data_IF_510485773529
#
_entry.id   IF_510485773529
#
_cell.length_a   1.000
_cell.length_b   1.000
_cell.length_c   1.000
_cell.angle_alpha   90.00
_cell.angle_beta   90.00
_cell.angle_gamma   90.00
#
_symmetry.space_group_name_H-M   'P 1'
#
loop_
_entity.id
_entity.type
_entity.pdbx_description
1 polymer ?
#
# COMPACT_ATOMS: atom_id res chain seq x y z
N UNK A 1 55.08 -12.69 -58.94
CA UNK A 1 55.58 -14.27 -59.70
C UNK A 1 54.34 -15.55 -59.09
N UNK A 2 53.88 -15.55 -60.75
CA UNK A 2 53.81 -17.27 -60.98
C UNK A 2 53.01 -17.68 -60.22
N UNK A 3 51.62 -18.37 -60.46
CA UNK A 3 51.44 -19.01 -62.03
C UNK A 3 51.18 -20.54 -61.87
N UNK A 4 49.65 -20.36 -62.47
CA UNK A 4 49.69 -21.73 -62.94
C UNK A 4 48.90 -22.94 -62.39
N UNK A 5 48.16 -24.06 -62.43
CA UNK A 5 47.31 -23.97 -63.90
C UNK A 5 46.85 -25.47 -63.35
N UNK A 6 46.02 -25.85 -63.95
CA UNK A 6 44.49 -26.26 -64.92
C UNK A 6 44.29 -28.18 -64.91
N UNK A 7 43.40 -28.04 -65.79
CA UNK A 7 42.99 -29.20 -66.87
C UNK A 7 41.94 -30.05 -66.03
N UNK A 8 40.68 -29.75 -66.21
CA UNK A 8 40.12 -30.44 -67.42
C UNK A 8 40.08 -32.15 -67.64
N UNK A 9 38.86 -32.69 -67.88
CA UNK A 9 38.67 -33.98 -68.42
C UNK A 9 37.50 -34.55 -67.77
N UNK A 10 36.13 -34.50 -68.18
CA UNK A 10 35.57 -35.11 -69.56
C UNK A 10 34.38 -36.40 -69.37
N UNK A 11 33.24 -35.90 -69.62
CA UNK A 11 32.26 -36.47 -70.25
C UNK A 11 31.63 -38.49 -69.94
N UNK A 12 30.79 -38.68 -69.89
CA UNK A 12 29.99 -39.84 -70.01
C UNK A 12 28.36 -39.63 -69.46
N UNK A 13 28.12 -39.35 -70.92
CA UNK A 13 26.81 -39.40 -70.68
C UNK A 13 26.09 -40.93 -70.76
N UNK A 14 25.00 -40.84 -69.97
CA UNK A 14 24.14 -42.22 -70.57
C UNK A 14 22.46 -41.60 -70.17
N UNK A 15 21.56 -41.84 -71.14
CA UNK A 15 20.33 -41.52 -70.56
C UNK A 15 19.52 -42.98 -70.37
N UNK A 16 18.80 -42.39 -69.94
CA UNK A 16 16.79 -43.21 -69.99
C UNK A 16 16.38 -43.42 -68.52
N UNK A 17 15.79 -43.03 -68.41
CA UNK A 17 13.80 -43.86 -68.20
C UNK A 17 13.13 -43.10 -67.14
N UNK A 18 11.94 -42.52 -67.56
CA UNK A 18 11.30 -41.96 -66.58
C UNK A 18 10.23 -42.83 -65.96
N UNK A 19 9.94 -42.61 -64.67
CA UNK A 19 8.72 -43.24 -63.81
C UNK A 19 8.36 -41.93 -62.94
N UNK A 20 6.95 -41.69 -63.97
CA UNK A 20 6.21 -40.32 -63.26
C UNK A 20 6.00 -40.66 -61.51
N UNK A 21 5.45 -40.31 -60.50
CA UNK A 21 5.32 -40.91 -59.43
C UNK A 21 5.05 -39.48 -58.93
N UNK A 22 3.42 -39.02 -59.00
CA UNK A 22 2.74 -37.84 -58.61
C UNK A 22 2.33 -37.86 -56.96
N UNK A 23 3.69 -37.68 -56.06
CA UNK A 23 3.46 -37.90 -54.53
C UNK A 23 2.86 -36.56 -53.92
N UNK A 24 1.59 -36.12 -54.25
CA UNK A 24 1.39 -35.03 -53.21
C UNK A 24 1.44 -35.54 -51.55
N UNK A 25 2.72 -34.40 -51.23
CA UNK A 25 2.54 -34.51 -49.98
C UNK A 25 1.51 -33.34 -49.21
N UNK A 26 0.78 -33.55 -48.51
CA UNK A 26 -0.14 -32.37 -47.43
C UNK A 26 0.97 -31.65 -47.28
N UNK A 27 0.91 -30.63 -47.29
CA UNK A 27 2.15 -29.27 -46.47
C UNK A 27 1.06 -29.06 -45.26
N UNK A 28 1.10 -30.00 -44.40
CA UNK A 28 0.50 -29.47 -43.13
C UNK A 28 0.79 -28.17 -42.68
N UNK A 29 0.18 -26.80 -43.51
CA UNK A 29 0.58 -25.81 -42.89
C UNK A 29 -0.25 -25.77 -41.61
N UNK A 30 0.41 -25.45 -40.55
CA UNK A 30 0.45 -24.90 -39.45
C UNK A 30 -0.08 -23.72 -39.34
N UNK A 31 -1.54 -23.28 -38.98
CA UNK A 31 -2.17 -21.80 -38.55
C UNK A 31 -1.66 -22.19 -37.42
N UNK A 32 -0.33 -21.40 -37.10
CA UNK A 32 -0.18 -20.99 -35.89
C UNK A 32 -1.53 -20.06 -35.26
N UNK A 33 -2.15 -20.62 -34.39
CA UNK A 33 -3.38 -19.99 -34.58
C UNK A 33 -3.06 -18.66 -33.03
N UNK A 34 -3.04 -17.50 -34.28
CA UNK A 34 -3.24 -16.01 -33.25
C UNK A 34 -4.36 -16.46 -32.13
N UNK A 35 -3.47 -16.42 -31.12
CA UNK A 35 -4.00 -16.63 -29.55
C UNK A 35 -5.12 -15.90 -29.72
N UNK A 36 -6.13 -15.72 -29.75
CA UNK A 36 -7.22 -14.88 -29.15
C UNK A 36 -7.29 -14.31 -27.77
N UNK A 37 -6.78 -12.57 -27.92
CA UNK A 37 -6.29 -11.94 -26.42
C UNK A 37 -7.67 -11.83 -26.26
N UNK A 38 -7.86 -12.46 -25.06
CA UNK A 38 -9.19 -12.55 -24.49
C UNK A 38 -9.14 -11.16 -24.22
N UNK A 39 -10.80 -10.25 -24.25
CA UNK A 39 -10.58 -9.04 -23.90
C UNK A 39 -10.05 -8.34 -22.53
N UNK A 40 -9.61 -7.55 -22.71
CA UNK A 40 -8.89 -7.02 -21.38
C UNK A 40 -9.88 -6.73 -20.14
N UNK A 41 -9.01 -7.06 -19.13
CA UNK A 41 -10.26 -6.98 -17.48
C UNK A 41 -9.44 -4.66 -17.34
N UNK A 42 -10.60 -4.44 -16.90
CA UNK A 42 -10.38 -2.96 -16.19
C UNK A 42 -10.10 -3.32 -14.91
N UNK A 43 -9.43 -2.44 -14.47
CA UNK A 43 -9.19 -2.21 -12.88
C UNK A 43 -9.21 -0.50 -13.17
N UNK A 44 -10.00 0.24 -12.22
CA UNK A 44 -9.85 1.46 -11.90
C UNK A 44 -9.18 1.89 -10.69
N UNK A 45 -8.07 2.72 -10.51
CA UNK A 45 -7.98 3.11 -8.91
C UNK A 45 -8.74 4.62 -8.92
N UNK A 46 -8.82 5.01 -7.49
CA UNK A 46 -9.46 5.62 -6.70
C UNK A 46 -8.48 6.22 -6.33
N UNK A 47 -8.00 7.49 -6.64
CA UNK A 47 -6.82 8.42 -5.70
C UNK A 47 -7.08 9.72 -5.07
N UNK A 48 -6.38 10.25 -4.71
CA UNK A 48 -6.41 12.36 -4.52
C UNK A 48 -5.34 12.20 -5.22
N UNK A 49 -5.79 13.09 -6.30
CA UNK A 49 -4.15 13.20 -7.36
C UNK A 49 -3.91 14.93 -6.90
N UNK A 50 -5.15 15.71 -6.94
CA UNK A 50 -5.55 17.34 -6.41
C UNK A 50 -6.44 17.27 -5.12
N UNK A 51 -6.53 18.35 -4.70
CA UNK A 51 -7.33 18.99 -3.45
C UNK A 51 -6.18 18.96 -1.93
N UNK A 52 -6.53 18.55 -0.89
CA UNK A 52 -5.85 18.81 0.40
C UNK A 52 -5.48 17.74 0.79
N UNK A 53 -5.12 16.59 0.13
CA UNK A 53 -4.55 15.00 0.31
C UNK A 53 -3.49 14.71 -0.78
N UNK A 54 -3.42 16.08 -1.63
CA UNK A 54 -2.66 15.90 -2.83
C UNK A 54 -1.07 15.60 -2.28
N UNK A 55 -0.53 16.14 -1.49
CA UNK A 55 0.58 15.96 -0.40
C UNK A 55 1.15 14.77 -0.95
N UNK A 56 0.39 13.99 -0.06
CA UNK A 56 0.94 12.60 0.46
C UNK A 56 0.14 11.21 -0.93
N UNK A 57 -1.09 11.74 -2.04
CA UNK A 57 -1.81 10.64 -2.16
C UNK A 57 -1.36 11.14 -4.00
N UNK A 58 -1.19 12.28 -4.52
CA UNK A 58 -0.43 12.70 -5.53
C UNK A 58 0.30 11.70 -6.29
N UNK A 59 1.41 11.14 -6.00
CA UNK A 59 2.49 10.36 -6.23
C UNK A 59 1.95 9.12 -6.55
N UNK A 60 0.80 8.44 -5.88
CA UNK A 60 -0.10 7.13 -5.84
C UNK A 60 0.29 6.08 -7.01
N UNK A 61 -0.01 6.71 -8.47
CA UNK A 61 -0.19 6.11 -9.47
C UNK A 61 1.15 5.16 -10.00
N UNK A 62 2.08 5.65 -9.87
CA UNK A 62 3.14 4.78 -9.86
C UNK A 62 3.10 3.73 -9.77
N UNK A 63 2.63 3.40 -8.24
CA UNK A 63 3.01 1.70 -7.98
C UNK A 63 2.26 0.84 -8.28
N UNK A 64 0.50 1.36 -8.86
CA UNK A 64 -0.81 0.96 -9.57
C UNK A 64 0.24 -0.05 -11.32
N UNK A 65 0.70 1.44 -11.63
CA UNK A 65 0.85 1.17 -12.87
C UNK A 65 1.93 0.33 -12.97
N UNK A 66 3.15 0.16 -12.43
CA UNK A 66 4.36 -0.88 -12.54
C UNK A 66 3.63 -2.36 -11.98
N UNK A 67 2.71 -2.31 -11.16
CA UNK A 67 2.31 -3.67 -10.54
C UNK A 67 1.43 -4.25 -12.02
N UNK A 68 0.65 -3.49 -12.45
CA UNK A 68 -0.25 -3.72 -13.93
C UNK A 68 0.96 -4.17 -15.30
N UNK A 69 1.60 -3.13 -15.54
CA UNK A 69 2.83 -3.56 -16.79
C UNK A 69 3.42 -4.67 -16.13
N UNK A 70 3.85 -5.09 -15.15
CA UNK A 70 4.43 -6.42 -14.48
C UNK A 70 3.85 -7.67 -15.21
N UNK A 71 2.30 -7.52 -14.42
CA UNK A 71 1.37 -8.60 -14.58
C UNK A 71 1.32 -8.69 -16.52
N UNK A 72 0.97 -7.80 -16.85
CA UNK A 72 0.78 -7.83 -18.62
C UNK A 72 2.17 -8.30 -19.30
N UNK A 73 3.45 -7.36 -18.59
CA UNK A 73 4.34 -8.46 -19.03
C UNK A 73 4.64 -10.40 -19.01
N UNK A 74 3.92 -10.29 -17.64
CA UNK A 74 3.98 -12.16 -17.91
C UNK A 74 2.86 -12.86 -18.60
N UNK A 75 2.16 -11.76 -19.68
CA UNK A 75 1.09 -12.73 -20.10
C UNK A 75 -0.46 -11.76 -20.07
N UNK A 76 -0.45 -11.79 -18.76
CA UNK A 76 -1.75 -10.80 -18.37
C UNK A 76 -1.83 -11.80 -16.94
N UNK A 77 -3.76 -11.85 -16.80
CA UNK A 77 -4.49 -12.71 -16.05
C UNK A 77 -5.44 -13.91 -17.06
N UNK A 78 -4.90 -14.87 -16.37
CA UNK A 78 -5.71 -16.14 -17.13
C UNK A 78 -6.27 -15.82 -18.87
N UNK A 79 -5.01 -15.43 -19.37
CA UNK A 79 -5.46 -14.60 -20.51
C UNK A 79 -5.94 -13.55 -20.97
N UNK A 80 -6.20 -12.86 -20.08
CA UNK A 80 -6.67 -11.09 -20.06
C UNK A 80 -5.27 -10.34 -20.17
N UNK A 81 -5.03 -9.37 -21.00
CA UNK A 81 -4.28 -8.31 -19.90
C UNK A 81 -5.62 -7.38 -19.21
N UNK A 82 -4.11 -6.67 -18.09
CA UNK A 82 -5.39 -5.70 -17.41
C UNK A 82 -5.49 -4.01 -18.01
N UNK A 83 -5.98 -3.38 -18.05
CA UNK A 83 -6.26 -1.89 -18.36
C UNK A 83 -6.28 -1.37 -16.76
N UNK A 84 -5.68 -0.39 -16.59
CA UNK A 84 -5.79 0.38 -15.34
C UNK A 84 -5.93 1.75 -15.87
N UNK A 85 -7.09 2.19 -15.15
CA UNK A 85 -7.79 3.54 -15.27
C UNK A 85 -7.95 4.17 -13.77
N UNK A 86 -7.50 5.61 -13.65
CA UNK A 86 -6.97 6.51 -12.18
C UNK A 86 -8.44 7.71 -12.79
N UNK A 87 -8.78 7.71 -11.33
CA UNK A 87 -9.87 8.59 -11.04
C UNK A 87 -9.17 9.21 -10.08
N UNK A 88 -9.58 11.01 -10.26
CA UNK A 88 -9.17 12.17 -8.99
C UNK A 88 -10.26 11.45 -8.09
N UNK A 89 -10.41 11.81 -7.01
CA UNK A 89 -11.71 12.42 -5.83
C UNK A 89 -11.52 13.67 -5.30
N UNK A 90 -10.33 14.84 -5.34
CA UNK A 90 -9.62 15.56 -5.30
C UNK A 90 -9.83 15.99 -3.80
N UNK A 91 -9.52 14.89 -2.81
CA UNK A 91 -9.25 14.88 -1.22
C UNK A 91 -10.74 15.36 -1.17
N UNK A 92 -12.26 15.40 -1.79
CA UNK A 92 -13.39 16.22 -1.55
C UNK A 92 -14.54 14.97 -1.69
N UNK A 93 -15.27 15.45 0.01
CA UNK A 93 -16.10 14.59 -0.21
C UNK A 93 -17.37 13.95 -0.75
N UNK A 94 -17.67 15.57 -1.72
CA UNK A 94 -19.07 15.82 -3.34
C UNK A 94 -18.13 14.28 -3.99
N UNK A 95 -16.93 14.95 -4.55
CA UNK A 95 -16.03 14.64 -5.29
C UNK A 95 -15.46 12.98 -5.87
N UNK A 96 -15.51 11.96 -4.06
CA UNK A 96 -15.07 10.94 -4.09
C UNK A 96 -16.81 9.73 -4.76
N UNK A 97 -17.90 10.40 -4.34
CA UNK A 97 -19.18 9.90 -4.65
C UNK A 97 -19.03 9.85 -6.62
N UNK A 98 -19.18 11.16 -7.13
CA UNK A 98 -18.66 10.77 -8.57
C UNK A 98 -17.71 10.61 -8.43
N UNK A 99 -16.31 10.02 -8.28
CA UNK A 99 -15.51 9.48 -8.66
C UNK A 99 -15.52 7.91 -8.40
N UNK A 100 -16.31 7.52 -7.79
CA UNK A 100 -16.97 5.81 -7.43
C UNK A 100 -17.92 5.70 -8.24
N UNK A 101 -18.79 6.61 -8.66
CA UNK A 101 -20.03 6.38 -9.85
C UNK A 101 -19.57 6.38 -11.30
N UNK A 102 -18.50 7.08 -11.63
CA UNK A 102 -17.31 7.43 -12.34
C UNK A 102 -16.93 5.95 -12.84
N UNK A 103 -16.68 5.61 -11.96
CA UNK A 103 -15.34 3.71 -11.74
C UNK A 103 -16.66 2.88 -12.13
N UNK A 104 -17.78 2.63 -11.73
CA UNK A 104 -18.87 1.74 -11.70
C UNK A 104 -19.35 2.20 -12.96
N UNK A 105 -19.60 2.97 -13.62
CA UNK A 105 -19.86 3.61 -14.94
C UNK A 105 -19.24 2.72 -16.12
N UNK A 106 -17.44 2.73 -16.04
CA UNK A 106 -17.05 1.93 -16.80
C UNK A 106 -17.06 0.21 -16.28
N UNK A 107 -17.89 -0.25 -15.61
CA UNK A 107 -18.05 -1.59 -15.36
C UNK A 107 -16.61 -2.36 -15.55
N UNK A 108 -16.10 -2.22 -14.18
CA UNK A 108 -14.60 -2.58 -14.46
C UNK A 108 -14.63 -3.84 -13.32
N UNK A 109 -13.50 -4.79 -13.32
CA UNK A 109 -13.66 -5.90 -13.26
C UNK A 109 -13.22 -5.32 -11.23
N UNK A 110 -12.96 -4.73 -10.77
CA UNK A 110 -12.22 -3.82 -9.31
C UNK A 110 -12.30 -3.02 -9.22
N UNK A 111 -12.20 -2.38 -7.67
CA UNK A 111 -11.53 -1.04 -7.68
C UNK A 111 -10.72 -1.23 -7.13
N UNK A 112 -9.41 -0.52 -7.32
CA UNK A 112 -8.12 -0.79 -6.05
C UNK A 112 -8.64 1.12 -5.51
N UNK A 113 -8.81 1.19 -4.23
CA UNK A 113 -8.71 2.32 -3.95
C UNK A 113 -7.82 2.70 -2.58
N UNK A 114 -7.44 4.11 -2.74
CA UNK A 114 -6.21 4.47 -2.24
C UNK A 114 -6.77 6.00 -2.09
N UNK A 115 -7.53 6.42 -1.01
CA UNK A 115 -8.44 7.66 -0.76
C UNK A 115 -8.44 7.56 0.43
N UNK A 116 -8.35 8.90 1.03
CA UNK A 116 -8.71 8.69 2.94
C UNK A 116 -10.14 9.05 3.19
N UNK A 117 -10.83 8.96 1.61
CA UNK A 117 -12.52 9.50 1.84
C UNK A 117 -13.20 8.54 1.38
N UNK A 118 -12.50 7.09 0.90
CA UNK A 118 -13.73 6.50 0.01
C UNK A 118 -15.01 5.95 1.31
N UNK A 119 -14.56 5.79 2.23
CA UNK A 119 -15.69 5.88 3.28
C UNK A 119 -17.05 5.95 3.15
N UNK A 120 -17.08 6.98 1.92
CA UNK A 120 -17.70 8.70 2.11
C UNK A 120 -18.47 7.53 0.93
N UNK A 121 -18.21 6.91 0.11
CA UNK A 121 -18.90 6.27 -1.12
C UNK A 121 -19.15 5.20 -1.27
N UNK A 122 -18.19 4.05 -0.23
CA UNK A 122 -18.12 2.67 0.05
C UNK A 122 -19.79 1.43 -0.44
N UNK A 123 -20.68 2.71 -0.16
CA UNK A 123 -21.85 1.70 -0.40
C UNK A 123 -22.32 1.75 -1.54
N UNK A 124 -21.57 2.26 -2.51
CA UNK A 124 -22.12 2.00 -3.80
C UNK A 124 -21.40 1.32 -4.77
N UNK A 125 -20.40 0.91 -4.28
CA UNK A 125 -19.02 -0.69 -5.10
C UNK A 125 -19.99 -1.93 -4.37
N UNK A 126 -20.56 -1.57 -3.02
CA UNK A 126 -21.12 -2.57 -2.27
C UNK A 126 -22.47 -3.35 -3.00
N UNK A 127 -23.38 -2.44 -3.28
CA UNK A 127 -24.47 -2.40 -4.05
C UNK A 127 -24.11 -2.91 -5.07
N UNK A 128 -23.45 -2.88 -5.87
CA UNK A 128 -22.93 -3.30 -6.98
C UNK A 128 -22.37 -4.87 -7.10
N UNK A 129 -22.07 -4.98 -5.59
CA UNK A 129 -20.98 -6.69 -5.33
C UNK A 129 -19.63 -6.12 -6.18
N UNK A 130 -19.09 -4.70 -5.91
CA UNK A 130 -17.68 -4.38 -7.02
C UNK A 130 -16.29 -5.10 -6.02
N UNK A 131 -15.64 -6.21 -6.43
CA UNK A 131 -14.83 -6.34 -5.57
C UNK A 131 -13.72 -4.77 -5.41
N UNK A 132 -13.01 -4.58 -4.51
CA UNK A 132 -12.45 -3.63 -3.73
C UNK A 132 -11.50 -3.98 -3.14
N UNK A 133 -10.54 -3.77 -3.65
CA UNK A 133 -9.20 -3.74 -2.73
C UNK A 133 -8.34 -2.49 -2.37
N UNK A 134 -7.51 -2.59 -1.83
CA UNK A 134 -6.56 -1.03 -1.49
C UNK A 134 -5.92 -1.17 -0.02
N UNK A 135 -5.67 0.39 0.36
CA UNK A 135 -5.01 0.66 1.50
C UNK A 135 -5.66 0.71 3.01
N UNK A 136 -5.69 0.58 4.09
CA UNK A 136 -6.60 0.71 5.19
C UNK A 136 -6.51 2.42 5.87
N UNK A 137 -6.35 2.77 5.23
CA UNK A 137 -6.20 3.69 5.86
C UNK A 137 -7.51 5.06 5.82
N UNK A 138 -8.63 4.83 5.12
CA UNK A 138 -9.87 5.13 5.24
C UNK A 138 -10.84 5.51 6.26
N UNK A 139 -11.68 4.52 6.54
CA UNK A 139 -12.99 4.28 7.56
C UNK A 139 -12.98 2.67 7.93
N UNK A 140 -14.13 2.68 8.87
CA UNK A 140 -14.22 1.06 8.82
C UNK A 140 -14.61 0.26 7.65
N UNK A 141 -15.13 0.52 6.54
CA UNK A 141 -15.88 -0.38 5.44
C UNK A 141 -14.68 -1.44 5.03
N UNK A 142 -13.22 -1.38 5.81
CA UNK A 142 -12.72 -2.53 5.53
C UNK A 142 -13.19 -3.74 6.32
N UNK A 143 -13.64 -3.51 7.26
CA UNK A 143 -13.73 -5.03 7.95
C UNK A 143 -14.87 -4.87 8.45
N UNK A 144 -16.28 -4.03 8.24
CA UNK A 144 -17.71 -3.86 8.81
C UNK A 144 -18.45 -4.35 8.14
N UNK A 145 -19.76 -4.88 8.47
CA UNK A 145 -20.88 -5.25 7.77
C UNK A 145 -21.60 -3.85 7.16
N UNK A 146 -22.22 -3.93 6.01
CA UNK A 146 -21.79 -5.06 5.07
C UNK A 146 -21.04 -4.98 3.84
N UNK A 147 -19.81 -3.61 4.13
CA UNK A 147 -18.57 -4.08 3.41
C UNK A 147 -17.58 -4.73 3.31
N UNK A 148 -17.29 -5.77 4.27
CA UNK A 148 -16.87 -7.00 4.19
C UNK A 148 -17.07 -7.98 3.46
N UNK A 149 -17.88 -7.86 2.61
CA UNK A 149 -18.27 -8.71 1.69
C UNK A 149 -17.54 -8.21 0.63
N UNK A 150 -17.24 -7.25 0.14
CA UNK A 150 -16.44 -7.02 -0.81
C UNK A 150 -14.92 -6.33 -0.99
N UNK A 151 -15.20 -5.55 0.66
CA UNK A 151 -13.62 -4.74 0.12
C UNK A 151 -12.84 -5.56 1.53
N UNK A 152 -11.22 -5.37 0.73
CA UNK A 152 -10.20 -6.52 1.39
C UNK A 152 -9.43 -5.52 1.05
N UNK A 153 -8.89 -5.20 2.00
CA UNK A 153 -7.71 -4.46 2.85
C UNK A 153 -6.01 -5.55 2.28
N UNK A 154 -5.13 -4.32 1.90
CA UNK A 154 -4.14 -5.19 1.12
C UNK A 154 -2.92 -5.27 1.99
N UNK A 155 -2.98 -4.08 3.04
CA UNK A 155 -2.08 -4.48 3.95
C UNK A 155 -2.28 -4.79 5.49
N UNK A 156 -1.39 -5.14 7.00
CA UNK A 156 -1.74 -6.05 7.87
C UNK A 156 -2.50 -4.90 8.92
N UNK A 157 -3.50 -4.37 8.41
CA UNK A 157 -4.37 -3.12 8.99
C UNK A 157 -5.09 -4.45 10.12
N UNK A 158 -5.98 -3.76 11.17
CA UNK A 158 -6.95 -4.39 11.85
C UNK A 158 -8.29 -4.48 10.75
N UNK A 159 -8.61 -5.84 10.30
CA UNK A 159 -9.58 -6.30 10.04
C UNK A 159 -11.10 -6.11 11.28
N UNK A 160 -10.93 -5.77 11.98
CA UNK A 160 -11.76 -5.75 12.84
C UNK A 160 -12.45 -4.51 12.95
N UNK A 161 -14.05 -3.84 13.00
CA UNK A 161 -14.67 -2.80 12.87
C UNK A 161 -14.61 -2.06 13.98
N UNK A 162 -13.90 -3.10 15.35
CA UNK A 162 -13.82 -1.91 16.32
C UNK A 162 -12.35 -1.37 16.90
N UNK A 163 -11.68 -1.56 15.86
CA UNK A 163 -10.72 -1.38 15.75
C UNK A 163 -9.47 -1.61 16.78
N UNK A 164 -8.97 -2.37 17.00
CA UNK A 164 -7.93 -3.23 18.49
C UNK A 164 -6.91 -2.61 18.40
N UNK A 165 -6.19 -2.26 19.71
CA UNK A 165 -5.40 -1.58 20.13
C UNK A 165 -4.25 -2.51 20.00
N UNK A 166 -3.18 -2.27 19.88
CA UNK A 166 -1.88 -3.40 19.99
C UNK A 166 -1.02 -2.72 20.45
N UNK A 167 -0.07 -2.81 21.31
CA UNK A 167 1.19 -2.65 21.98
C UNK A 167 2.49 -2.04 21.65
N UNK A 168 2.51 -2.45 20.12
CA UNK A 168 3.53 -2.16 19.49
C UNK A 168 4.07 -0.68 19.47
N UNK A 169 3.35 0.28 19.73
CA UNK A 169 3.12 1.77 19.09
C UNK A 169 3.94 2.50 20.57
N UNK A 170 3.23 2.41 21.41
CA UNK A 170 2.95 2.63 23.06
C UNK A 170 4.30 2.07 23.78
N UNK A 171 4.81 0.56 23.14
CA UNK A 171 5.69 -0.02 23.56
C UNK A 171 6.91 0.55 23.08
N UNK A 172 7.19 1.01 21.54
CA UNK A 172 8.04 1.43 20.53
C UNK A 172 8.62 2.75 21.56
N UNK A 173 7.41 3.78 21.84
CA UNK A 173 7.54 5.08 22.27
C UNK A 173 8.16 5.34 23.79
N UNK A 174 7.87 4.34 24.45
CA UNK A 174 8.78 4.09 25.98
C UNK A 174 9.67 3.37 25.81
N UNK A 175 9.95 2.17 25.27
CA UNK A 175 11.23 2.10 24.53
C UNK A 175 12.20 3.50 24.71
N UNK A 176 12.19 4.46 23.84
CA UNK A 176 12.64 5.55 23.74
C UNK A 176 12.56 6.65 24.62
N UNK A 177 12.05 6.36 25.60
CA UNK A 177 12.01 7.20 26.57
C UNK A 177 10.60 8.79 26.93
N UNK A 178 9.50 7.91 26.04
CA UNK A 178 8.34 8.87 25.87
C UNK A 178 8.08 8.56 27.41
N UNK A 179 7.26 9.74 28.01
CA UNK A 179 6.59 9.81 29.06
C UNK A 179 5.27 10.35 29.21
N UNK A 180 5.18 11.42 28.32
CA UNK A 180 4.16 12.22 28.03
C UNK A 180 3.20 12.67 26.56
N UNK A 181 2.47 12.16 26.23
CA UNK A 181 1.96 11.57 24.83
C UNK A 181 1.50 12.77 24.49
N UNK A 182 1.56 13.37 23.38
CA UNK A 182 0.50 14.41 21.92
C UNK A 182 0.06 13.54 20.78
N UNK A 183 -1.28 13.46 20.47
CA UNK A 183 -1.46 12.80 19.89
C UNK A 183 -2.11 13.32 19.28
N UNK A 184 -2.42 13.33 17.82
CA UNK A 184 -2.82 14.32 16.53
C UNK A 184 -3.44 13.55 15.23
N UNK A 185 -4.76 14.09 15.24
CA UNK A 185 -5.42 13.30 13.87
C UNK A 185 -6.46 14.22 13.58
N UNK A 186 -7.12 13.94 11.79
CA UNK A 186 -7.88 14.51 11.70
C UNK A 186 -9.32 14.36 11.97
N UNK A 187 -10.53 14.71 12.45
CA UNK A 187 -11.75 14.86 12.74
C UNK A 187 -12.42 14.22 11.43
N UNK A 188 -12.07 14.56 9.90
CA UNK A 188 -12.89 14.11 9.11
C UNK A 188 -12.79 12.46 8.88
N UNK A 189 -11.50 12.21 8.68
CA UNK A 189 -10.93 10.87 8.72
C UNK A 189 -11.07 10.01 10.07
N UNK A 190 -12.17 9.07 9.77
CA UNK A 190 -12.41 7.65 10.82
C UNK A 190 -10.89 6.88 11.16
N UNK A 191 -9.96 6.36 10.35
CA UNK A 191 -8.61 6.22 10.34
C UNK A 191 -7.61 6.92 10.92
N UNK A 192 -7.33 8.35 10.47
CA UNK A 192 -6.59 9.36 11.28
C UNK A 192 -7.33 9.28 12.90
N UNK A 193 -8.47 9.60 12.81
CA UNK A 193 -8.88 9.89 14.36
C UNK A 193 -8.48 8.25 15.39
N UNK A 194 -8.80 7.25 14.44
CA UNK A 194 -8.81 5.87 15.42
C UNK A 194 -7.37 5.93 15.60
N UNK A 195 -6.08 5.95 14.66
CA UNK A 195 -4.76 5.53 15.04
C UNK A 195 -4.38 7.27 15.99
N UNK A 196 -4.52 7.61 16.11
CA UNK A 196 -4.50 8.92 17.34
C UNK A 196 -4.64 8.38 18.61
N UNK A 197 -6.27 7.62 18.52
CA UNK A 197 -6.96 7.52 20.31
C UNK A 197 -5.99 6.24 20.14
N UNK A 198 -5.92 5.28 18.98
CA UNK A 198 -4.97 3.88 19.36
C UNK A 198 -3.55 4.32 19.87
N UNK A 199 -3.33 4.88 19.78
CA UNK A 199 -1.71 5.37 20.11
C UNK A 199 -1.97 6.14 21.92
N UNK A 200 -2.91 6.63 21.84
CA UNK A 200 -3.19 7.14 23.25
C UNK A 200 -3.05 5.94 24.10
N UNK A 201 -4.45 5.03 23.92
CA UNK A 201 -4.85 3.87 24.54
C UNK A 201 -3.54 3.18 24.70
N UNK A 202 -2.89 2.93 23.61
CA UNK A 202 -1.69 1.40 23.65
C UNK A 202 -0.10 2.34 24.38
N UNK A 203 0.00 3.82 24.39
CA UNK A 203 0.85 4.15 25.12
C UNK A 203 0.47 4.10 26.61
N UNK A 204 -1.10 4.41 27.11
CA UNK A 204 -1.14 4.20 28.22
C UNK A 204 -1.09 2.77 28.84
N UNK A 205 -1.87 1.75 27.99
CA UNK A 205 -2.03 0.76 28.94
C UNK A 205 -0.33 -0.37 28.28
N UNK A 206 1.25 0.42 27.69
CA UNK A 206 2.20 -0.33 27.44
C UNK A 206 2.54 -1.26 28.84
N UNK A 207 2.60 -2.68 28.81
CA UNK A 207 3.06 -3.26 30.32
C UNK A 207 2.06 -4.17 30.83
N UNK A 208 1.02 -4.55 29.97
CA UNK A 208 0.36 -6.35 30.31
C UNK A 208 0.73 -7.05 30.71
N UNK A 209 1.30 -7.20 32.20
CA UNK A 209 1.04 -8.69 32.69
C UNK A 209 0.25 -9.88 32.47
N UNK A 210 0.00 -10.47 31.88
CA UNK A 210 -1.17 -11.98 31.95
C UNK A 210 -2.45 -11.22 32.55
N UNK A 211 -3.30 -10.67 31.57
CA UNK A 211 -5.06 -10.15 31.36
C UNK A 211 -4.68 -9.62 32.31
N UNK A 212 -3.88 -8.44 33.35
CA UNK A 212 -4.11 -7.46 34.16
C UNK A 212 -4.02 -6.40 33.31
N UNK A 213 -4.62 -4.99 33.19
CA UNK A 213 -3.93 -3.40 32.89
C UNK A 213 -3.55 -2.68 33.45
N UNK A 214 -1.90 -3.25 33.90
CA UNK A 214 -1.07 -2.43 34.87
C UNK A 214 -1.19 -1.10 33.58
N UNK A 215 -1.47 -0.46 34.07
CA UNK A 215 -1.20 1.34 33.96
C UNK A 215 0.17 1.75 34.41
N UNK A 216 1.08 1.16 33.21
CA UNK A 216 2.62 1.49 33.32
C UNK A 216 3.12 2.89 32.65
N UNK A 217 2.21 3.94 33.26
CA UNK A 217 2.03 5.40 32.87
C UNK A 217 2.75 6.08 32.36
N UNK A 218 2.41 6.00 31.07
CA UNK A 218 2.13 7.08 29.99
C UNK A 218 1.55 8.15 30.01
N UNK A 219 1.45 8.84 30.66
CA UNK A 219 0.38 10.16 30.30
C UNK A 219 -0.21 10.51 28.88
N UNK A 220 -1.38 10.72 28.56
CA UNK A 220 -1.73 11.60 27.45
C UNK A 220 -1.51 13.16 28.26
N UNK A 221 -1.12 13.59 27.61
CA UNK A 221 -0.93 15.42 27.87
C UNK A 221 -2.07 16.19 26.63
N UNK A 222 -1.92 15.49 25.58
CA UNK A 222 -2.98 15.89 24.55
C UNK A 222 -3.31 15.08 23.36
N UNK A 223 -4.46 14.63 23.36
CA UNK A 223 -5.57 13.74 22.51
C UNK A 223 -6.18 14.80 21.28
N UNK A 224 -6.37 15.15 20.38
CA UNK A 224 -6.87 16.43 19.59
C UNK A 224 -6.61 15.40 18.37
N UNK A 225 -8.23 15.08 18.23
CA UNK A 225 -8.96 14.52 17.04
C UNK A 225 -9.60 15.00 15.98
N UNK A 226 -9.33 16.67 16.59
CA UNK A 226 -10.56 17.44 15.28
C UNK A 226 -9.84 18.31 14.32
N UNK A 227 -8.62 18.22 13.94
CA UNK A 227 -7.80 19.08 12.85
C UNK A 227 -8.21 19.01 11.92
N UNK A 228 -7.79 20.07 10.87
CA UNK A 228 -8.80 19.82 9.91
C UNK A 228 -7.92 18.98 8.60
N UNK A 229 -8.12 18.72 7.85
CA UNK A 229 -7.71 17.52 6.80
C UNK A 229 -6.57 18.77 6.27
N UNK A 230 -5.27 18.19 5.92
CA UNK A 230 -4.40 19.23 5.26
C UNK A 230 -3.91 20.24 6.02
N UNK A 231 -3.95 20.46 7.33
CA UNK A 231 -3.70 21.71 7.94
C UNK A 231 -2.20 21.69 8.58
N UNK A 232 -1.45 22.98 7.73
CA UNK A 232 -0.44 23.43 8.35
C UNK A 232 -0.03 24.09 9.35
N UNK A 233 -1.23 24.66 10.05
CA UNK A 233 -1.27 25.50 11.37
C UNK A 233 -0.42 24.69 11.86
N UNK A 234 0.29 24.88 12.54
CA UNK A 234 0.86 23.60 13.63
C UNK A 234 1.63 24.05 14.98
N UNK A 235 1.40 25.81 15.04
CA UNK A 235 2.09 26.51 15.64
C UNK A 235 1.43 26.27 17.20
N UNK A 236 -0.28 26.93 17.38
CA UNK A 236 -0.75 26.51 18.46
C UNK A 236 -0.51 24.87 18.59
N UNK A 237 -0.96 23.59 18.21
CA UNK A 237 -1.09 22.27 19.10
C UNK A 237 1.00 21.69 19.43
N UNK A 238 1.62 23.24 18.53
CA UNK A 238 3.28 22.47 18.78
C UNK A 238 3.28 23.08 20.60
N UNK A 239 2.40 24.67 21.16
CA UNK A 239 2.24 25.51 22.06
C UNK A 239 2.37 24.82 23.17
N UNK A 240 0.77 24.25 22.64
CA UNK A 240 -0.12 23.84 23.93
C UNK A 240 0.87 22.14 24.24
N UNK A 241 1.57 21.41 23.32
CA UNK A 241 2.40 20.33 23.63
C UNK A 241 3.50 20.75 24.82
N UNK A 242 4.35 21.86 24.41
CA UNK A 242 5.29 22.60 25.13
C UNK A 242 4.68 22.75 26.35
N UNK A 243 3.51 23.24 26.72
CA UNK A 243 2.71 23.63 28.08
C UNK A 243 2.29 22.28 29.02
N UNK A 244 1.97 21.39 28.18
CA UNK A 244 1.93 19.57 28.49
C UNK A 244 2.98 19.21 28.80
N UNK A 245 4.05 19.69 29.42
CA UNK A 245 5.02 18.94 29.17
C UNK A 245 5.41 17.86 28.33
N UNK A 246 4.60 17.66 26.42
CA UNK A 246 4.92 16.24 26.03
C UNK A 246 5.90 16.04 25.34
N UNK A 247 6.87 14.75 25.71
CA UNK A 247 7.82 14.39 25.07
C UNK A 247 8.06 13.16 24.48
N UNK A 248 6.95 12.25 23.77
CA UNK A 248 6.00 11.82 22.93
C UNK A 248 5.21 12.29 22.40
N UNK A 249 5.51 12.02 20.77
CA UNK A 249 4.72 12.51 19.94
C UNK A 249 4.16 10.84 18.40
N UNK A 250 2.77 11.26 18.18
CA UNK A 250 2.22 10.98 17.10
C UNK A 250 1.17 11.31 16.59
N UNK A 251 1.44 11.67 14.96
CA UNK A 251 0.72 12.44 14.58
C UNK A 251 0.32 11.75 13.22
N UNK A 252 -0.98 11.11 12.92
CA UNK A 252 -1.56 10.78 12.14
C UNK A 252 -2.70 11.65 11.18
N UNK A 253 -1.29 12.46 10.54
CA UNK A 253 -1.43 13.43 9.37
C UNK A 253 -0.94 12.64 8.39
N UNK A 254 -1.47 13.97 7.38
CA UNK A 254 -0.76 13.79 6.10
C UNK A 254 0.70 14.23 5.92
N UNK A 255 1.64 14.33 5.15
CA UNK A 255 3.33 14.50 5.21
C UNK A 255 3.35 15.53 5.23
N UNK A 256 2.74 16.43 4.78
CA UNK A 256 2.70 18.19 4.90
C UNK A 256 2.08 19.05 6.50
N UNK A 257 1.44 18.13 7.29
CA UNK A 257 0.88 18.43 8.56
C UNK A 257 2.05 17.78 9.42
N UNK A 258 2.61 16.49 9.18
CA UNK A 258 3.44 16.32 9.76
C UNK A 258 4.77 17.14 9.72
N UNK A 259 5.41 17.08 8.95
CA UNK A 259 6.72 18.11 8.33
C UNK A 259 6.25 19.67 9.21
N UNK A 260 4.81 19.98 9.32
CA UNK A 260 4.89 21.34 9.40
C UNK A 260 4.70 21.17 11.11
N UNK A 261 4.37 19.81 11.64
CA UNK A 261 4.43 20.29 13.36
C UNK A 261 5.55 19.98 13.71
N UNK A 262 6.48 18.70 13.00
CA UNK A 262 8.15 18.71 13.41
C UNK A 262 8.74 20.00 13.09
N UNK A 263 8.55 21.09 12.19
CA UNK A 263 8.89 22.37 12.34
C UNK A 263 8.55 23.40 13.81
N UNK A 264 6.94 23.14 13.69
CA UNK A 264 6.80 23.69 15.25
C UNK A 264 7.14 23.71 16.30
N UNK A 265 7.08 22.31 16.43
CA UNK A 265 7.72 22.05 17.93
C UNK A 265 9.23 22.28 18.02
N UNK A 266 10.27 22.07 16.72
CA UNK A 266 11.30 22.61 16.92
C UNK A 266 11.52 24.10 16.84
N UNK A 267 10.73 24.68 16.26
CA UNK A 267 10.70 26.03 16.68
C UNK A 267 10.38 27.15 17.87
N UNK A 268 9.29 26.04 18.47
CA UNK A 268 8.68 26.55 19.58
C UNK A 268 9.63 25.72 20.87
N UNK A 269 10.97 25.43 20.46
CA UNK A 269 11.98 24.55 21.80
C UNK A 269 11.21 23.80 22.07
N UNK A 270 10.46 22.60 21.76
CA UNK A 270 10.20 21.74 21.95
C UNK A 270 11.48 20.43 22.08
N UNK A 271 12.03 19.34 22.93
CA UNK A 271 12.71 18.84 22.56
C UNK A 271 11.80 17.30 22.53
N UNK A 272 11.25 16.44 22.03
CA UNK A 272 10.98 15.38 22.05
C UNK A 272 11.92 14.09 22.42
N UNK A 273 11.51 13.23 22.98
CA UNK A 273 12.31 11.67 23.19
C UNK A 273 11.51 11.25 22.14
N UNK A 274 10.69 10.74 21.43
CA UNK A 274 10.45 10.41 20.66
C UNK A 274 9.08 10.77 19.58
N UNK A 275 9.04 11.26 18.30
CA UNK A 275 8.24 11.27 17.41
C UNK A 275 7.93 10.22 16.48
N UNK A 276 6.48 9.93 16.15
CA UNK A 276 6.35 8.66 15.09
C UNK A 276 5.80 9.26 14.09
N UNK A 277 5.70 9.27 12.83
CA UNK A 277 4.71 10.02 11.82
C UNK A 277 4.52 8.51 11.33
N UNK A 278 3.31 8.20 10.70
CA UNK A 278 3.13 7.20 10.29
C UNK A 278 3.31 7.10 8.97
N UNK A 279 3.18 8.90 7.95
CA UNK A 279 3.12 9.21 6.66
C UNK A 279 4.33 9.74 6.57
N UNK A 280 4.96 9.47 5.40
CA UNK A 280 5.76 10.86 4.88
C UNK A 280 7.49 10.27 4.86
N UNK A 281 7.44 8.95 4.56
CA UNK A 281 8.15 7.77 4.37
C UNK A 281 8.40 8.05 2.68
N UNK A 282 9.41 9.01 2.66
CA UNK A 282 9.27 9.77 1.53
C UNK A 282 10.73 10.12 0.76
N UNK A 283 11.10 9.78 -0.92
CA UNK A 283 12.36 10.00 -0.96
C UNK A 283 12.56 11.42 -1.22
N UNK A 284 11.46 12.40 -1.90
CA UNK A 284 11.82 13.36 -1.94
C UNK A 284 11.85 14.62 -0.43
N UNK A 285 11.57 13.99 0.52
CA UNK A 285 11.87 14.69 1.63
C UNK A 285 13.31 15.03 2.06
N UNK A 286 14.01 13.69 1.94
CA UNK A 286 15.15 13.68 2.27
C UNK A 286 16.19 14.99 1.65
N UNK A 287 16.65 15.69 2.45
CA UNK A 287 17.60 16.77 1.93
C UNK A 287 16.44 18.23 1.60
N UNK A 288 15.16 18.29 1.71
CA UNK A 288 14.29 19.32 1.62
C UNK A 288 14.59 20.09 2.54
N UNK A 289 13.85 21.72 2.89
CA UNK A 289 14.00 22.61 4.21
C UNK A 289 13.54 21.88 5.18
N UNK A 290 12.15 21.41 5.33
CA UNK A 290 11.63 20.09 6.35
C UNK A 290 12.28 19.23 7.26
N UNK A 291 13.45 18.66 6.22
CA UNK A 291 14.39 17.54 6.58
C UNK A 291 15.04 17.73 8.01
N UNK A 292 15.73 19.03 8.18
CA UNK A 292 16.27 19.09 9.12
C UNK A 292 15.55 19.15 10.51
N UNK A 293 14.09 19.56 10.65
CA UNK A 293 13.08 19.29 11.64
C UNK A 293 12.79 17.77 11.65
N UNK A 294 12.67 17.04 10.44
CA UNK A 294 12.16 15.73 10.87
C UNK A 294 13.71 14.83 10.92
N UNK A 295 14.21 15.03 11.45
CA UNK A 295 15.91 14.39 11.94
C UNK A 295 15.69 14.02 13.27
N UNK A 296 16.12 12.79 13.26
CA UNK A 296 15.42 11.73 14.95
C UNK A 296 14.30 11.59 14.91
N UNK A 297 12.98 11.82 14.32
CA UNK A 297 12.03 11.25 13.89
C UNK A 297 11.90 10.21 13.60
N UNK A 298 10.58 9.07 14.16
CA UNK A 298 10.33 7.96 13.27
C UNK A 298 9.34 8.09 12.87
N UNK A 299 9.54 7.18 11.41
CA UNK A 299 8.91 6.75 10.21
C UNK A 299 8.14 5.15 10.37
N UNK A 300 7.18 5.07 10.42
CA UNK A 300 6.20 3.71 10.55
C UNK A 300 5.98 3.34 9.36
N UNK A 301 5.69 2.27 8.86
CA UNK A 301 5.52 1.37 7.73
C UNK A 301 4.45 0.33 8.28
N UNK A 302 3.88 -0.31 7.62
CA UNK A 302 2.73 -1.44 7.82
C UNK A 302 3.60 -2.54 6.71
N UNK A 303 4.21 -2.09 5.92
CA UNK A 303 5.03 -2.74 5.06
C UNK A 303 6.70 -2.87 5.23
N UNK A 304 7.63 -4.04 4.72
CA UNK A 304 8.81 -3.83 4.31
C UNK A 304 9.54 -2.56 4.08
N UNK A 305 10.18 -1.78 4.39
CA UNK A 305 11.00 -0.82 3.90
C UNK A 305 12.17 -1.34 2.47
N UNK A 306 12.19 0.05 1.94
CA UNK A 306 13.43 -0.45 0.97
C UNK A 306 14.66 -0.86 1.60
N UNK A 307 15.13 -0.36 2.72
CA UNK A 307 16.13 -0.25 3.15
C UNK A 307 16.34 -1.53 3.97
N UNK A 308 15.09 -2.62 4.10
CA UNK A 308 15.14 -3.75 4.76
C UNK A 308 14.85 -5.03 3.26
N UNK A 309 15.73 -4.75 2.55
CA UNK A 309 15.58 -6.03 0.87
C UNK A 309 15.16 -7.39 1.02
N UNK A 310 14.32 -7.45 0.31
CA UNK A 310 13.85 -9.42 0.20
C UNK A 310 13.81 -9.15 -1.36
N UNK A 311 12.77 -10.56 -1.64
CA UNK A 311 12.81 -10.81 -3.02
C UNK A 311 11.11 -9.86 -3.48
N UNK A 312 10.19 -9.52 -2.50
CA UNK A 312 9.45 -8.41 -2.71
C UNK A 312 9.61 -7.05 -3.43
N UNK A 313 10.83 -6.26 -2.39
CA UNK A 313 11.07 -5.18 -2.57
C UNK A 313 11.89 -4.99 -4.04
N UNK A 314 12.74 -6.59 -4.58
CA UNK A 314 13.55 -6.29 -5.35
C UNK A 314 13.14 -6.52 -6.44
N UNK A 315 11.65 -7.31 -6.44
CA UNK A 315 10.49 -7.02 -7.56
C UNK A 315 9.94 -5.73 -7.84
N UNK A 316 9.41 -5.48 -6.62
CA UNK A 316 8.82 -3.78 -7.17
C UNK A 316 9.86 -2.21 -7.42
N UNK A 317 11.08 -2.42 -6.91
CA UNK A 317 11.54 -1.87 -7.20
C UNK A 317 12.40 -2.30 -8.99
N UNK A 318 12.61 -3.52 -9.62
CA UNK A 318 12.64 -3.20 -11.31
C UNK A 318 11.81 -3.26 -11.92
N UNK A 319 10.41 -3.58 -11.50
CA UNK A 319 9.17 -3.14 -12.54
C UNK A 319 8.81 -1.54 -12.07
N UNK A 320 8.94 -0.85 -10.94
CA UNK A 320 9.46 0.41 -11.05
C UNK A 320 10.32 1.33 -11.97
N UNK A 321 11.45 0.53 -11.96
CA UNK A 321 12.67 1.48 -12.92
C UNK A 321 11.84 1.03 -14.34
N UNK A 322 11.47 -0.12 -14.44
CA UNK A 322 11.20 -0.36 -15.95
C UNK A 322 10.42 0.35 -16.65
N UNK A 323 8.92 0.52 -15.79
CA UNK A 323 7.98 0.89 -16.24
C UNK A 323 7.29 2.10 -15.68
N UNK A 324 7.85 3.03 -14.74
CA UNK A 324 7.82 4.02 -14.32
C UNK A 324 8.87 5.27 -13.96
N UNK A 325 9.85 4.52 -14.71
CA UNK A 325 11.09 4.83 -14.46
C UNK A 325 12.44 5.52 -14.22
N UNK A 326 11.85 5.36 -12.34
CA UNK A 326 12.56 5.30 -11.38
C UNK A 326 14.13 5.13 -11.56
N UNK A 327 14.79 5.56 -11.15
CA UNK A 327 16.19 5.55 -10.81
C UNK A 327 16.82 4.40 -10.04
N UNK A 328 17.84 3.46 -10.21
CA UNK A 328 17.99 2.37 -8.47
C UNK A 328 17.95 3.22 -6.93
N UNK A 329 18.60 4.70 -7.35
CA UNK A 329 18.41 5.41 -5.83
C UNK A 329 17.27 6.00 -5.04
N UNK A 330 16.31 5.63 -6.28
CA UNK A 330 14.52 5.98 -5.54
C UNK A 330 13.96 4.70 -4.88
N UNK A 331 13.17 5.12 -4.31
CA UNK A 331 12.08 3.77 -3.12
C UNK A 331 10.68 4.74 -3.52
N UNK A 332 9.77 3.94 -3.52
CA UNK A 332 8.22 3.87 -3.35
C UNK A 332 7.79 5.11 -2.32
N UNK A 333 7.24 6.08 -2.43
CA UNK A 333 6.88 6.39 -1.44
C UNK A 333 5.35 5.60 -0.64
N UNK A 334 5.11 6.60 0.45
CA UNK A 334 3.75 5.65 1.37
C UNK A 334 3.11 4.76 0.24
N UNK A 335 2.11 5.34 -0.45
CA UNK A 335 1.14 6.03 -1.18
C UNK A 335 1.39 4.78 -2.42
N UNK A 336 2.85 4.81 -3.52
CA UNK A 336 2.80 3.98 -4.48
C UNK A 336 2.62 2.79 -3.85
N UNK A 337 3.53 2.30 -2.31
CA UNK A 337 3.42 1.21 -1.87
C UNK A 337 2.22 0.63 -2.12
N UNK A 338 1.89 1.11 -1.25
CA UNK A 338 -0.22 0.79 -1.29
C UNK A 338 -0.91 0.30 -2.41
N UNK A 339 -0.80 1.28 -3.12
CA UNK A 339 -0.95 1.43 -4.49
C UNK A 339 -0.65 -0.12 -5.14
N UNK A 340 0.55 -0.61 -5.34
CA UNK A 340 1.39 -1.90 -5.61
C UNK A 340 0.44 -2.74 -4.95
N UNK A 341 -0.18 -2.85 -3.66
CA UNK A 341 0.08 -3.51 -2.91
C UNK A 341 -1.73 -4.01 -3.01
N UNK A 342 -2.41 -3.19 -3.23
CA UNK A 342 -3.65 -2.82 -3.57
C UNK A 342 -4.02 -3.36 -5.16
N UNK A 343 -3.29 -3.48 -6.05
CA UNK A 343 -3.12 -3.54 -7.53
C UNK A 343 -2.57 -5.23 -7.29
N UNK A 344 -1.78 -6.29 -5.93
CA UNK A 344 -1.42 -6.99 -6.61
C UNK A 344 -2.64 -7.73 -6.01
N UNK A 345 -3.09 -7.70 -4.40
CA UNK A 345 -4.39 -8.29 -4.33
C UNK A 345 -5.69 -8.69 -5.08
N UNK A 346 -5.52 -7.64 -5.84
CA UNK A 346 -6.65 -7.77 -6.85
C UNK A 346 -6.58 -8.71 -7.80
N UNK A 347 -5.28 -8.47 -8.20
CA UNK A 347 -4.24 -9.45 -9.22
C UNK A 347 -4.33 -10.88 -9.14
N UNK A 348 -4.41 -10.92 -7.51
CA UNK A 348 -4.24 -12.44 -6.98
C UNK A 348 -5.30 -13.14 -6.85
N UNK A 349 -6.57 -11.85 -6.66
CA UNK A 349 -8.17 -12.69 -6.18
C UNK A 349 -8.38 -12.84 -8.15
N UNK A 350 -8.27 -12.29 -9.01
CA UNK A 350 -8.60 -12.24 -10.87
C UNK A 350 -7.87 -13.64 -10.84
N UNK A 351 -6.24 -14.14 -10.63
CA UNK A 351 -5.93 -15.22 -10.90
C UNK A 351 -6.63 -16.36 -10.05
N UNK A 352 -6.83 -16.34 -9.01
CA UNK A 352 -8.10 -17.18 -8.82
C UNK A 352 -9.35 -17.23 -8.66
N UNK A 353 -9.82 -16.77 -9.22
CA UNK A 353 -11.38 -16.34 -10.18
C UNK A 353 -11.61 -17.31 -11.19
N UNK A 354 -10.50 -17.74 -12.22
CA UNK A 354 -10.24 -18.28 -12.90
C UNK A 354 -10.48 -17.72 -14.30
N UNK A 355 -10.64 -18.49 -15.77
CA UNK A 355 -10.50 -17.26 -16.82
C UNK A 355 -11.66 -16.40 -16.86
N UNK A 356 -12.90 -17.08 -16.69
CA UNK A 356 -13.80 -15.65 -16.76
C UNK A 356 -14.40 -15.02 -15.76
N UNK A 357 -13.38 -14.28 -15.34
CA UNK A 357 -13.75 -13.63 -13.61
C UNK A 357 -14.74 -12.49 -13.80
N UNK A 358 -15.84 -12.56 -12.56
CA UNK A 358 -16.93 -12.16 -12.51
C UNK A 358 -17.03 -11.35 -11.00
N UNK A 359 -17.49 -10.34 -10.86
CA UNK A 359 -16.93 -9.63 -9.70
C UNK A 359 -17.68 -10.76 -8.49
N UNK A 360 -18.71 -11.66 -8.50
CA UNK A 360 -19.10 -12.54 -6.96
C UNK A 360 -18.17 -13.92 -7.42
N UNK A 361 -17.19 -13.91 -8.06
CA UNK A 361 -16.02 -15.36 -8.27
C UNK A 361 -14.70 -14.56 -8.03
N UNK A 362 -14.34 -13.42 -8.32
CA UNK A 362 -13.15 -12.47 -7.51
C UNK A 362 -13.65 -12.06 -6.24
N UNK A 363 -14.76 -12.02 -5.69
CA UNK A 363 -14.87 -11.39 -3.86
C UNK A 363 -15.03 -12.85 -3.17
N UNK A 364 -15.27 -13.98 -3.67
CA UNK A 364 -15.30 -15.26 -3.21
C UNK A 364 -13.63 -15.65 -3.34
N UNK A 365 -13.15 -15.68 -4.54
CA UNK A 365 -11.80 -15.89 -4.12
C UNK A 365 -10.90 -15.08 -3.57
N UNK A 366 -11.11 -13.89 -3.61
CA UNK A 366 -10.31 -12.90 -2.04
C UNK A 366 -10.47 -13.55 -0.68
N UNK A 367 -12.11 -13.55 -0.97
CA UNK A 367 -12.63 -14.12 0.88
C UNK A 367 -11.72 -15.59 1.35
N UNK A 368 -11.24 -16.47 0.15
CA UNK A 368 -10.58 -17.52 -0.09
C UNK A 368 -9.41 -17.42 0.42
N UNK A 369 -8.44 -16.60 0.14
CA UNK A 369 -7.54 -16.32 -0.02
C UNK A 369 -6.64 -16.97 1.27
N UNK A 370 -5.99 -17.59 1.61
CA UNK A 370 -5.42 -18.01 3.14
C UNK A 370 -4.11 -17.44 3.42
N UNK A 371 -3.13 -17.26 2.26
CA UNK A 371 -2.46 -16.89 2.62
C UNK A 371 -1.24 -15.67 1.65
N UNK A 372 -1.65 -14.43 2.20
CA UNK A 372 -0.90 -13.08 1.28
C UNK A 372 -0.31 -12.74 2.22
N UNK A 373 0.95 -12.21 1.41
CA UNK A 373 2.07 -11.47 2.31
C UNK A 373 2.66 -10.20 0.82
N UNK A 374 2.36 -10.45 -0.10
CA UNK A 374 2.11 -9.50 -1.35
C UNK A 374 4.14 -10.01 -1.52
N UNK A 375 4.47 -11.33 -1.60
CA UNK A 375 5.69 -11.54 -1.74
C UNK A 375 6.49 -10.89 -0.49
N UNK A 376 6.45 -11.47 0.41
CA UNK A 376 7.30 -10.62 1.74
C UNK A 376 7.36 -9.59 1.60
N UNK A 377 5.85 -8.47 1.15
CA UNK A 377 6.30 -6.91 1.21
C UNK A 377 5.83 -7.00 2.64
N UNK A 378 4.87 -7.31 3.12
CA UNK A 378 3.81 -7.55 4.35
C UNK A 378 4.60 -8.25 5.55
N UNK A 379 4.60 -7.47 6.65
CA UNK A 379 5.23 -8.19 7.53
C UNK A 379 4.88 -9.50 8.87
N UNK A 380 3.77 -9.66 7.57
CA UNK A 380 2.76 -11.43 8.21
C UNK A 380 2.11 -11.78 7.28
N UNK A 381 1.94 -12.54 7.32
CA UNK A 381 1.37 -13.25 6.54
C UNK A 381 -0.83 -12.99 6.63
N UNK A 382 -1.71 -12.25 5.52
CA UNK A 382 -2.87 -12.58 5.95
C UNK A 382 -4.06 -13.44 5.58
N UNK A 383 -4.93 -14.17 6.18
CA UNK A 383 -5.22 -15.11 6.01
C UNK A 383 -6.83 -14.39 5.78
N UNK A 384 -7.58 -13.97 4.80
CA UNK A 384 -8.63 -13.71 4.64
C UNK A 384 -9.65 -14.77 5.04
N UNK A 385 -9.75 -15.55 4.76
CA UNK A 385 -10.34 -17.34 5.04
C UNK A 385 -11.06 -17.30 6.78
N UNK A 386 -10.27 -16.79 7.47
CA UNK A 386 -10.27 -16.61 9.07
C UNK A 386 -10.24 -15.54 9.83
N UNK A 387 -10.03 -14.66 9.18
CA UNK A 387 -8.88 -13.72 9.65
C UNK A 387 -10.08 -11.87 9.39
N UNK A 388 -10.22 -12.06 8.39
CA UNK A 388 -11.46 -11.25 7.83
C UNK A 388 -12.44 -10.87 8.83
N UNK A 389 -12.60 -9.52 8.88
CA UNK A 389 -13.49 -8.75 10.13
C UNK A 389 -13.29 -9.24 11.86
N UNK A 390 -11.69 -9.85 11.90
CA UNK A 390 -11.83 -10.10 13.02
C UNK A 390 -10.63 -9.57 13.31
N UNK A 391 -10.01 -9.49 15.03
CA UNK A 391 -8.99 -8.99 15.48
C UNK A 391 -7.47 -9.68 15.35
N UNK A 392 -6.93 -9.37 14.44
CA UNK A 392 -5.26 -10.00 15.03
C UNK A 392 -4.37 -10.32 15.84
N UNK A 393 -4.37 -11.43 16.71
CA UNK A 393 -3.46 -11.78 17.67
C UNK A 393 -2.26 -10.57 18.08
N UNK A 394 -1.91 -10.26 16.62
CA UNK A 394 -0.66 -9.16 16.84
C UNK A 394 -0.71 -8.50 15.67
N UNK A 395 -0.12 -7.46 15.50
CA UNK A 395 0.15 -6.28 14.86
C UNK A 395 1.93 -6.02 14.39
N UNK A 396 2.11 -5.96 13.15
CA UNK A 396 4.28 -5.53 13.38
C UNK A 396 4.17 -4.57 12.50
N UNK A 397 5.19 -3.42 12.57
CA UNK A 397 5.47 -2.51 12.09
C UNK A 397 6.71 -2.49 11.79
N UNK A 398 7.30 -1.70 11.15
CA UNK A 398 9.44 -1.51 10.99
C UNK A 398 9.03 0.14 11.27
N UNK A 399 9.85 0.77 12.00
CA UNK A 399 10.39 1.96 11.98
C UNK A 399 11.85 2.67 11.29
N UNK A 400 11.39 3.43 10.54
CA UNK A 400 12.90 4.06 10.05
C UNK A 400 13.09 6.01 11.06
N UNK A 401 14.05 5.59 11.08
CA UNK A 401 14.32 7.07 11.61
C UNK A 401 15.49 8.08 10.68
N UNK A 402 14.76 9.42 10.73
CA UNK A 402 15.23 10.38 9.57
C UNK A 402 16.62 10.42 10.03
N UNK A 403 17.62 10.03 9.71
CA UNK A 403 19.27 10.82 9.81
C UNK A 403 19.49 11.52 8.36
N UNK A 404 20.78 12.67 8.58
CA UNK A 404 20.98 13.47 7.54
C UNK A 404 20.81 12.81 6.55
N UNK A 405 21.38 11.92 6.02
CA UNK A 405 21.62 10.90 4.72
C UNK A 405 20.18 10.21 4.20
N UNK A 406 19.09 9.97 5.04
CA UNK A 406 17.88 9.43 4.33
C UNK A 406 17.36 8.55 5.55
N UNK A 407 16.31 7.81 5.56
CA UNK A 407 16.10 7.19 6.60
C UNK A 407 16.65 5.96 6.57
N UNK A 408 17.16 5.50 8.36
CA UNK A 408 17.72 3.99 8.92
C UNK A 408 16.37 3.41 8.83
N UNK A 409 16.71 1.86 8.87
CA UNK A 409 15.74 1.32 9.92
C UNK A 409 16.19 1.36 11.19
N UNK A 410 15.46 1.44 12.46
CA UNK A 410 16.00 0.84 13.40
C UNK A 410 16.03 -0.64 13.72
N UNK A 411 15.59 -1.38 12.68
CA UNK A 411 16.01 -3.13 12.62
C UNK A 411 15.53 -3.70 11.46
N UNK A 412 16.28 -4.82 10.84
CA UNK A 412 15.44 -5.50 9.90
C UNK A 412 14.18 -6.38 9.98
N UNK A 413 14.01 -6.96 11.33
CA UNK A 413 13.47 -7.13 11.52
C UNK A 413 11.70 -6.19 12.07
N UNK A 414 10.22 -6.60 11.73
CA UNK A 414 9.32 -5.31 12.10
C UNK A 414 9.47 -6.12 13.83
N UNK A 415 8.84 -4.44 14.46
CA UNK A 415 8.16 -4.21 15.94
C UNK A 415 6.92 -4.92 16.02
N UNK A 416 7.08 -6.09 16.72
CA UNK A 416 5.24 -6.66 17.02
C UNK A 416 5.02 -6.14 18.20
N UNK A 417 3.94 -6.12 17.88
CA UNK A 417 3.06 -5.78 19.27
C UNK A 417 1.77 -6.71 19.20
N UNK A 418 1.54 -7.17 20.52
CA UNK A 418 -0.12 -8.05 20.76
C UNK A 418 -1.28 -7.36 20.84
N UNK A 419 -2.33 -7.42 20.56
CA UNK A 419 -3.41 -7.26 21.14
C UNK A 419 -3.89 -6.98 22.32
N UNK A 420 -3.96 -5.81 22.27
CA UNK A 420 -4.51 -4.96 24.37
C UNK A 420 -5.89 -5.81 24.63
N UNK A 421 -6.74 -6.34 23.95
CA UNK A 421 -8.07 -7.46 23.87
C UNK A 421 -8.89 -6.44 25.04
N UNK A 422 -9.35 -5.37 24.30
CA UNK A 422 -10.04 -4.53 25.21
C UNK A 422 -10.39 -3.35 24.14
N UNK A 423 -11.86 -2.52 23.83
CA UNK A 423 -12.07 -1.22 23.17
C UNK A 423 -11.66 -0.32 23.89
N UNK A 424 -10.99 0.35 22.76
CA UNK A 424 -10.60 2.00 22.77
C UNK A 424 -11.55 2.41 24.79
N UNK A 425 -10.73 2.54 25.62
CA UNK A 425 -11.29 3.20 26.08
C UNK A 425 -11.35 4.88 26.49
N UNK A 426 -10.73 5.47 25.60
CA UNK A 426 -10.70 7.06 24.80
C UNK A 426 -12.09 7.01 24.15
N UNK A 427 -13.06 7.73 24.36
CA UNK A 427 -14.14 8.26 23.45
C UNK A 427 -13.70 9.33 22.85
N UNK A 428 -13.44 9.68 21.86
CA UNK A 428 -13.06 10.91 20.90
C UNK A 428 -14.28 12.16 21.03
#
# INVERSE_FOLDING_TARGET
MQTRSGRLGKLGLAALAMAAASGVTPMLGGTAGAASSSAPLTIVMITSLTGPGSSEFANTPPGFNARIAMQNAEGGVNGHKIKGIILDDQTSPNAITTAVQNALSKNPIGIVSISPLFFLAAKYPNQAGMPVTGGFFDGPEWGTSPYQSNMFAADVGSLDPKYPVYTNIGSFMKAHGGTVLCSYGYGISPSSTRSAIGTADSFQHTGLAAGVLEGVGGQTGVLDTSLPFGSVEMTTPALVAKQKGCNAFYAGLDDNSNFALATALKQDGVKPKVVVFPTGYEPSVVGSPAWNSLQGGYFSTTFRPFQVPNAGTRQMQAALEKYEHFTSSQFPTFNQYESWLGADLMIKGLQAAGKNPTHASVNNALRHLTSYNANGLLPQTINYATGFGKDLPKTCIWYLVAQKNGFVPTSTQPFCGTDLKGTTTVQG
#
